data_IF_680900622928
#
_entry.id   IF_680900622928
#
_cell.length_a   1.000
_cell.length_b   1.000
_cell.length_c   1.000
_cell.angle_alpha   90.00
_cell.angle_beta   90.00
_cell.angle_gamma   90.00
#
_symmetry.space_group_name_H-M   'P 1'
#
loop_
_entity.id
_entity.type
_entity.pdbx_description
1 polymer ?
#
# COMPACT_ATOMS: atom_id res chain seq x y z
N UNK A 1 20.00 -7.45 -21.83
CA UNK A 1 20.22 -7.98 -20.29
C UNK A 1 18.95 -8.68 -19.83
N UNK A 2 18.93 -9.57 -19.02
CA UNK A 2 17.51 -10.21 -18.83
C UNK A 2 17.03 -9.76 -17.19
N UNK A 3 15.42 -10.39 -17.52
CA UNK A 3 14.43 -9.83 -16.47
C UNK A 3 15.35 -10.47 -15.29
N UNK A 4 16.11 -11.70 -15.19
CA UNK A 4 16.18 -12.00 -13.55
C UNK A 4 17.41 -10.94 -12.96
N UNK A 5 17.95 -10.58 -14.12
CA UNK A 5 19.71 -9.63 -13.09
C UNK A 5 18.63 -8.00 -12.53
N UNK A 6 17.49 -7.43 -13.02
CA UNK A 6 17.29 -6.42 -12.96
C UNK A 6 16.16 -6.05 -12.96
N UNK A 7 14.85 -6.72 -12.99
CA UNK A 7 13.34 -7.02 -12.54
C UNK A 7 13.20 -5.89 -13.49
N UNK A 8 11.75 -5.18 -12.78
CA UNK A 8 10.97 -4.44 -13.35
C UNK A 8 12.04 -2.73 -13.73
N UNK A 9 12.99 -3.13 -13.93
CA UNK A 9 13.79 -1.98 -14.11
C UNK A 9 14.51 -1.94 -15.37
N UNK A 10 14.24 -2.95 -16.39
CA UNK A 10 14.59 -3.01 -17.24
C UNK A 10 13.68 -2.16 -18.76
N UNK A 11 14.30 -1.78 -19.66
CA UNK A 11 13.03 -1.00 -20.78
C UNK A 11 12.21 -1.89 -21.02
N UNK A 12 12.35 -3.54 -21.20
CA UNK A 12 11.31 -4.61 -21.46
C UNK A 12 9.82 -4.01 -20.98
N UNK A 13 9.73 -2.87 -19.78
CA UNK A 13 8.68 -2.85 -19.18
C UNK A 13 7.52 -2.01 -20.40
N UNK A 14 7.78 -1.38 -21.14
CA UNK A 14 6.78 -1.09 -22.17
C UNK A 14 6.63 -1.89 -23.29
N UNK A 15 6.95 -3.42 -23.24
CA UNK A 15 6.42 -4.63 -23.82
C UNK A 15 5.37 -5.21 -23.59
N UNK A 16 5.56 -5.43 -22.00
CA UNK A 16 4.82 -5.83 -20.56
C UNK A 16 3.86 -4.47 -20.82
N UNK A 17 3.95 -3.32 -20.69
CA UNK A 17 2.55 -2.37 -20.71
C UNK A 17 1.86 -2.55 -21.85
N UNK A 18 2.34 -2.71 -22.84
CA UNK A 18 1.74 -3.03 -24.19
C UNK A 18 0.77 -4.28 -24.29
N UNK A 19 1.07 -5.43 -23.73
CA UNK A 19 0.45 -6.84 -23.63
C UNK A 19 -0.71 -6.24 -22.87
N UNK A 20 -0.50 -5.84 -21.63
CA UNK A 20 -1.01 -5.55 -20.52
C UNK A 20 -2.41 -4.52 -20.58
N UNK A 21 -2.35 -3.53 -21.44
CA UNK A 21 -3.25 -2.23 -21.88
C UNK A 21 -3.84 -3.17 -22.88
N UNK A 22 -3.38 -3.98 -24.05
CA UNK A 22 -4.21 -4.57 -25.27
C UNK A 22 -4.87 -6.12 -24.57
N UNK A 23 -4.45 -6.38 -23.57
CA UNK A 23 -5.14 -7.13 -23.00
C UNK A 23 -6.40 -6.87 -22.45
N UNK A 24 -6.31 -5.94 -21.65
CA UNK A 24 -7.48 -4.98 -20.59
C UNK A 24 -8.23 -3.33 -21.49
N UNK A 25 -7.75 -3.21 -22.03
CA UNK A 25 -8.27 -2.16 -23.05
C UNK A 25 -9.35 -1.18 -22.50
N UNK A 26 -10.22 -2.33 -22.56
CA UNK A 26 -11.98 -1.90 -22.22
C UNK A 26 -12.16 -1.42 -20.40
N UNK A 27 -11.09 -2.04 -19.61
CA UNK A 27 -11.04 -1.74 -18.48
C UNK A 27 -10.12 -0.43 -18.31
N UNK A 28 -9.43 -0.26 -18.76
CA UNK A 28 -8.41 1.39 -18.74
C UNK A 28 -9.30 1.98 -19.36
N UNK A 29 -10.21 2.14 -20.49
CA UNK A 29 -10.50 3.02 -20.46
C UNK A 29 -11.47 2.94 -19.69
N UNK A 30 -12.41 2.42 -19.24
CA UNK A 30 -13.25 3.07 -17.90
C UNK A 30 -12.50 3.48 -16.67
N UNK A 31 -11.41 3.27 -16.41
CA UNK A 31 -10.71 3.65 -15.21
C UNK A 31 -10.32 5.22 -15.76
N UNK A 32 -10.01 5.33 -17.42
CA UNK A 32 -9.75 6.57 -17.80
C UNK A 32 -11.40 7.95 -17.82
N UNK A 33 -12.20 7.16 -17.75
CA UNK A 33 -13.39 7.91 -17.76
C UNK A 33 -13.68 8.27 -16.32
N UNK A 34 -13.55 7.56 -15.67
CA UNK A 34 -13.97 7.39 -13.95
C UNK A 34 -12.98 8.50 -13.29
N UNK A 35 -11.37 8.41 -13.55
CA UNK A 35 -10.54 9.54 -13.19
C UNK A 35 -11.24 11.08 -13.99
N UNK A 36 -11.68 11.04 -15.25
CA UNK A 36 -11.74 12.66 -15.40
C UNK A 36 -13.10 12.79 -14.66
N UNK A 37 -14.06 11.42 -14.34
CA UNK A 37 -15.61 12.42 -13.55
C UNK A 37 -15.12 12.40 -12.40
N UNK A 38 -13.99 11.98 -11.79
CA UNK A 38 -13.48 12.34 -10.49
C UNK A 38 -12.87 13.68 -10.40
N UNK A 39 -12.11 14.18 -11.44
CA UNK A 39 -11.52 14.92 -11.53
C UNK A 39 -12.57 16.25 -11.80
N UNK A 40 -13.85 16.03 -12.36
CA UNK A 40 -14.81 17.32 -12.46
C UNK A 40 -15.10 17.60 -11.35
N UNK A 41 -15.82 16.36 -10.34
CA UNK A 41 -16.44 16.20 -9.18
C UNK A 41 -15.47 16.91 -8.38
N UNK A 42 -14.42 16.86 -8.23
CA UNK A 42 -13.06 17.58 -7.40
C UNK A 42 -13.18 18.84 -7.60
N UNK A 43 -12.99 18.95 -9.01
CA UNK A 43 -12.36 20.55 -9.21
C UNK A 43 -14.06 21.82 -8.99
N UNK A 44 -15.21 20.78 -9.07
CA UNK A 44 -16.43 21.25 -8.68
C UNK A 44 -16.54 22.17 -7.25
N UNK A 45 -15.47 21.18 -6.22
CA UNK A 45 -16.24 21.41 -5.08
C UNK A 45 -15.70 22.77 -4.20
N UNK A 46 -16.34 23.64 -3.63
CA UNK A 46 -15.94 24.74 -2.93
C UNK A 46 -15.73 24.79 -1.63
N UNK A 47 -14.61 24.67 -1.23
CA UNK A 47 -14.00 24.79 0.06
C UNK A 47 -14.51 25.72 0.96
N UNK A 48 -14.80 25.32 2.69
CA UNK A 48 -15.03 26.20 3.12
C UNK A 48 -13.88 25.30 4.34
N UNK A 49 -12.89 27.02 4.10
CA UNK A 49 -11.70 26.73 5.52
C UNK A 49 -11.95 26.72 6.85
N UNK A 50 -13.03 27.52 7.02
CA UNK A 50 -13.37 27.50 8.58
C UNK A 50 -13.81 25.42 8.97
N UNK A 51 -14.19 25.16 8.19
CA UNK A 51 -14.67 24.04 8.40
C UNK A 51 -13.89 22.44 8.10
N UNK A 52 -13.30 22.15 9.54
CA UNK A 52 -12.55 21.02 9.51
C UNK A 52 -12.95 19.52 8.88
N UNK A 53 -14.23 19.30 8.59
CA UNK A 53 -14.66 18.44 8.11
C UNK A 53 -14.64 18.59 6.50
N UNK A 54 -14.94 20.09 6.14
CA UNK A 54 -14.68 20.40 4.81
C UNK A 54 -12.92 20.11 3.57
N UNK A 55 -12.08 20.52 4.81
CA UNK A 55 -11.03 20.22 4.52
C UNK A 55 -10.36 19.01 4.31
N UNK A 56 -11.02 17.90 5.77
CA UNK A 56 -10.87 16.59 5.64
C UNK A 56 -11.59 15.48 4.46
N UNK A 57 -12.37 16.21 3.84
CA UNK A 57 -13.26 15.11 3.07
C UNK A 57 -12.23 15.78 1.72
N UNK A 58 -12.03 16.66 1.64
CA UNK A 58 -11.59 16.81 0.31
C UNK A 58 -10.02 16.33 0.16
N UNK A 59 -9.57 15.95 1.42
CA UNK A 59 -7.99 15.56 1.74
C UNK A 59 -8.15 14.35 1.12
N UNK A 60 -8.72 13.39 2.06
CA UNK A 60 -9.35 11.85 1.62
C UNK A 60 -10.01 11.66 0.19
N UNK A 61 -10.88 12.35 -0.03
CA UNK A 61 -10.73 12.51 -2.05
C UNK A 61 -9.61 12.36 -2.41
N UNK A 62 -8.87 13.02 -2.16
CA UNK A 62 -7.77 13.53 -3.14
C UNK A 62 -7.14 12.19 -3.08
N UNK A 63 -6.68 11.96 -1.33
CA UNK A 63 -5.42 10.82 -1.35
C UNK A 63 -6.30 9.36 -2.11
N UNK A 64 -7.80 9.11 -2.24
CA UNK A 64 -8.32 7.99 -2.74
C UNK A 64 -8.34 8.05 -4.48
N UNK A 65 -8.16 9.65 -4.99
CA UNK A 65 -7.76 9.53 -6.17
C UNK A 65 -6.19 9.38 -6.67
N UNK A 66 -5.53 10.11 -5.78
CA UNK A 66 -3.65 9.72 -6.13
C UNK A 66 -3.49 7.96 -6.38
N UNK A 67 -4.17 7.90 -4.96
CA UNK A 67 -4.22 5.84 -4.54
C UNK A 67 -5.27 5.02 -6.09
N UNK A 68 -5.77 5.89 -6.49
CA UNK A 68 -6.51 5.20 -7.51
C UNK A 68 -5.49 5.11 -8.78
N UNK A 69 -5.19 6.56 -9.21
CA UNK A 69 -4.66 6.66 -10.63
C UNK A 69 -2.89 6.07 -10.19
N UNK A 70 -2.16 5.50 -8.92
CA UNK A 70 -1.03 4.75 -8.58
C UNK A 70 -1.65 3.51 -9.03
N UNK A 71 -2.69 2.91 -9.00
CA UNK A 71 -3.03 1.31 -8.67
C UNK A 71 -3.02 1.16 -10.44
N UNK A 72 -3.45 2.29 -10.65
CA UNK A 72 -3.74 1.87 -12.63
C UNK A 72 -2.37 2.16 -13.12
N UNK A 73 -1.51 2.86 -12.95
CA UNK A 73 -0.12 2.78 -13.68
C UNK A 73 0.36 1.32 -12.99
N UNK A 74 0.57 1.07 -11.74
CA UNK A 74 1.14 -0.56 -11.37
C UNK A 74 0.74 -1.26 -11.96
N UNK A 75 -0.85 -1.61 -12.62
CA UNK A 75 -1.38 -2.76 -13.37
C UNK A 75 -0.81 -2.80 -14.56
N UNK A 76 -0.96 -1.44 -14.80
CA UNK A 76 0.12 -1.04 -16.44
C UNK A 76 0.63 -2.07 -16.41
N UNK A 77 1.94 -1.24 -15.77
CA UNK A 77 3.41 -1.89 -15.38
C UNK A 77 3.21 -3.28 -14.68
N UNK A 78 2.53 -4.08 -14.68
CA UNK A 78 2.76 -5.10 -14.22
C UNK A 78 2.94 -5.66 -12.59
N UNK A 79 2.81 -4.60 -11.75
CA UNK A 79 3.10 -5.04 -10.73
C UNK A 79 1.71 -4.97 -9.81
N UNK A 80 1.12 -6.22 -9.58
CA UNK A 80 0.08 -6.13 -9.30
C UNK A 80 0.28 -6.70 -7.78
N UNK A 81 0.90 -7.18 -7.07
CA UNK A 81 0.85 -7.47 -5.64
C UNK A 81 1.19 -5.62 -4.78
N UNK A 82 2.10 -4.64 -5.57
CA UNK A 82 2.34 -3.31 -5.18
C UNK A 82 0.30 -3.06 -5.65
N UNK A 83 0.19 -2.60 -6.10
CA UNK A 83 -1.09 -2.25 -6.99
C UNK A 83 -2.35 -2.61 -5.93
N UNK A 84 -2.58 -4.16 -5.71
CA UNK A 84 -3.60 -4.37 -4.47
C UNK A 84 -3.04 -3.60 -2.75
N UNK A 85 -1.88 -3.44 -2.90
CA UNK A 85 -1.62 -2.64 -1.60
C UNK A 85 -2.10 -1.49 -1.41
N UNK A 86 -1.53 -0.80 -2.51
CA UNK A 86 -2.46 0.78 -2.58
C UNK A 86 -3.98 0.45 -3.22
N UNK A 87 -4.60 -0.17 -3.75
CA UNK A 87 -6.01 -0.41 -3.70
C UNK A 87 -6.73 -0.21 -2.27
N UNK A 88 -6.05 -1.84 -1.68
CA UNK A 88 -6.52 -1.64 -0.12
C UNK A 88 -6.73 0.10 0.77
N UNK A 89 -5.53 0.33 0.71
CA UNK A 89 -5.41 2.06 1.30
C UNK A 89 -6.33 2.94 0.80
N UNK A 90 -6.58 2.73 -0.45
CA UNK A 90 -7.75 3.66 -0.99
C UNK A 90 -8.78 3.48 -0.44
N UNK A 91 -9.36 2.35 0.10
CA UNK A 91 -10.40 1.88 0.20
C UNK A 91 -10.77 2.10 1.65
N UNK A 92 -9.72 1.80 2.41
CA UNK A 92 -9.55 2.53 3.52
C UNK A 92 -9.98 3.75 3.73
N UNK A 93 -9.25 4.65 2.95
CA UNK A 93 -9.40 6.05 3.04
C UNK A 93 -11.05 6.37 2.18
N UNK A 94 -11.77 5.80 1.48
CA UNK A 94 -13.13 5.50 1.13
C UNK A 94 -13.79 5.54 2.54
N UNK A 95 -14.15 4.41 3.41
CA UNK A 95 -14.69 4.05 4.65
C UNK A 95 -14.74 5.36 5.51
N UNK A 96 -13.13 5.92 5.68
CA UNK A 96 -13.46 6.99 6.27
C UNK A 96 -13.96 7.98 5.60
N UNK A 97 -14.00 8.42 4.60
CA UNK A 97 -14.79 9.25 4.21
C UNK A 97 -16.27 8.98 3.87
N UNK A 98 -16.60 7.97 3.76
CA UNK A 98 -18.08 7.83 3.37
C UNK A 98 -18.49 7.71 5.50
N UNK A 99 -17.72 7.21 6.10
CA UNK A 99 -18.14 7.76 7.77
C UNK A 99 -18.41 9.04 7.88
N UNK A 100 -17.32 9.83 7.38
CA UNK A 100 -17.60 11.45 8.11
C UNK A 100 -18.78 11.59 7.35
N UNK A 101 -19.03 11.07 6.11
CA UNK A 101 -20.71 11.64 5.30
C UNK A 101 -22.06 11.21 6.66
N UNK A 102 -22.01 10.23 6.70
CA UNK A 102 -23.18 9.13 7.69
C UNK A 102 -22.54 10.44 9.33
N UNK A 103 -21.94 10.17 9.59
CA UNK A 103 -21.41 10.67 11.08
C UNK A 103 -20.14 12.39 10.98
N UNK A 104 -20.41 13.48 10.83
CA UNK A 104 -20.24 14.30 11.14
C UNK A 104 -18.89 14.53 12.05
N UNK A 105 -19.20 14.18 13.84
CA UNK A 105 -18.62 13.77 14.74
C UNK A 105 -17.99 12.81 14.88
N UNK A 106 -17.74 12.12 13.98
CA UNK A 106 -16.66 11.68 13.81
C UNK A 106 -15.06 11.60 13.91
N UNK A 107 -14.82 12.90 12.74
CA UNK A 107 -13.67 13.91 12.65
C UNK A 107 -13.22 13.92 14.00
N UNK A 108 -13.86 14.28 14.79
CA UNK A 108 -12.74 14.52 16.38
C UNK A 108 -11.82 12.99 16.67
N UNK A 109 -12.80 11.95 16.63
CA UNK A 109 -12.21 10.67 16.69
C UNK A 109 -11.03 10.08 15.82
N UNK A 110 -10.98 10.88 14.32
CA UNK A 110 -10.42 10.52 13.28
C UNK A 110 -8.97 11.30 13.84
N UNK A 111 -8.92 12.88 13.91
CA UNK A 111 -8.17 13.54 14.03
C UNK A 111 -7.57 13.59 15.71
N UNK A 112 -7.81 12.84 16.71
CA UNK A 112 -7.33 12.47 18.07
C UNK A 112 -7.11 10.84 17.49
N UNK A 113 -6.80 9.86 16.46
CA UNK A 113 -6.33 8.73 16.36
C UNK A 113 -4.39 8.70 16.42
N UNK A 114 -4.67 9.23 15.67
CA UNK A 114 -2.98 9.07 15.37
C UNK A 114 -2.21 9.62 16.63
N UNK A 115 -3.27 10.27 17.70
CA UNK A 115 -2.17 10.98 18.76
C UNK A 115 -2.45 9.73 19.71
N UNK A 116 -3.09 8.99 19.72
CA UNK A 116 -3.48 7.74 20.52
C UNK A 116 -2.33 6.93 19.96
N UNK A 117 -2.32 6.10 19.10
CA UNK A 117 -1.57 5.61 18.34
C UNK A 117 -0.05 5.87 18.46
N UNK A 118 0.46 7.13 18.31
CA UNK A 118 1.58 7.79 18.59
C UNK A 118 1.90 7.45 20.02
N UNK A 119 1.37 7.89 21.34
CA UNK A 119 1.24 7.37 22.80
C UNK A 119 1.55 5.72 22.74
N UNK A 120 0.99 4.81 22.02
CA UNK A 120 0.83 3.46 22.04
C UNK A 120 2.03 3.04 21.82
N UNK A 121 2.74 3.52 21.01
CA UNK A 121 4.06 3.64 20.54
C UNK A 121 5.19 3.87 21.04
N UNK A 122 5.14 4.99 21.68
CA UNK A 122 6.01 5.74 22.38
C UNK A 122 6.02 4.68 23.83
N UNK A 123 5.07 4.42 24.01
CA UNK A 123 4.91 3.72 25.43
C UNK A 123 5.31 2.50 25.67
N UNK A 124 5.12 1.59 24.11
CA UNK A 124 6.02 0.33 24.05
C UNK A 124 7.26 0.59 23.56
N UNK A 125 7.71 1.19 23.34
CA UNK A 125 9.23 1.62 22.70
C UNK A 125 9.97 2.21 24.17
N UNK A 126 9.12 3.01 25.36
CA UNK A 126 9.80 3.16 26.81
C UNK A 126 9.68 1.68 27.51
N UNK A 127 9.12 1.01 27.56
CA UNK A 127 8.90 -0.38 28.31
C UNK A 127 10.02 -1.26 27.29
N UNK A 128 10.46 -1.12 26.07
CA UNK A 128 11.58 -1.99 25.62
C UNK A 128 13.22 -1.10 25.98
N UNK A 129 13.05 -0.14 26.56
CA UNK A 129 13.94 0.23 26.86
C UNK A 129 14.90 -0.61 27.99
N UNK A 130 13.68 -0.70 29.13
CA UNK A 130 14.39 -1.50 30.16
C UNK A 130 14.97 -2.90 29.60
N UNK A 131 14.33 -3.52 28.09
CA UNK A 131 15.03 -4.59 27.41
C UNK A 131 16.20 -4.10 26.71
N UNK A 132 16.53 -3.25 26.44
CA UNK A 132 17.74 -1.86 25.32
C UNK A 132 18.66 -2.38 26.31
N UNK A 133 18.37 -1.84 27.53
CA UNK A 133 19.82 -1.58 28.52
C UNK A 133 20.03 -2.38 29.79
N UNK A 134 19.45 -3.58 29.65
CA UNK A 134 19.79 -4.86 30.24
C UNK A 134 20.62 -5.57 29.11
N UNK A 135 22.18 -5.80 29.60
CA UNK A 135 22.69 -6.39 28.69
C UNK A 135 21.58 -7.74 27.85
N UNK A 136 22.40 -7.62 26.51
CA UNK A 136 21.83 -8.95 25.65
C UNK A 136 21.72 -10.10 26.17
N UNK A 137 20.76 -10.84 26.86
CA UNK A 137 21.27 -11.82 27.25
C UNK A 137 20.44 -12.70 25.61
N UNK A 138 21.49 -12.95 24.84
CA UNK A 138 21.13 -13.50 23.38
C UNK A 138 20.72 -14.99 23.84
N UNK A 139 19.43 -14.68 23.58
CA UNK A 139 18.82 -16.29 23.98
C UNK A 139 19.16 -17.18 22.86
N UNK A 140 19.79 -18.40 23.37
CA UNK A 140 20.81 -18.95 22.54
C UNK A 140 20.13 -19.81 20.88
N UNK A 141 18.59 -19.82 21.00
CA UNK A 141 18.25 -20.34 20.12
C UNK A 141 17.82 -19.45 18.52
N UNK A 142 18.43 -18.57 18.83
CA UNK A 142 18.33 -17.28 17.67
C UNK A 142 19.03 -18.42 16.33
N UNK A 143 20.79 -18.67 16.94
CA UNK A 143 21.25 -19.12 15.75
C UNK A 143 20.51 -20.90 15.28
N UNK A 144 19.77 -21.36 16.10
CA UNK A 144 19.54 -22.76 16.10
C UNK A 144 18.20 -22.31 15.10
N UNK A 145 16.93 -21.25 15.07
CA UNK A 145 16.35 -20.88 14.44
C UNK A 145 16.32 -20.88 12.94
N UNK A 146 17.50 -19.73 12.78
CA UNK A 146 18.03 -19.34 11.36
C UNK A 146 18.97 -20.47 10.76
N UNK A 147 19.53 -21.23 11.56
CA UNK A 147 19.89 -22.37 10.82
C UNK A 147 19.32 -23.56 10.44
N UNK A 148 18.09 -23.56 11.28
CA UNK A 148 17.09 -24.24 10.30
C UNK A 148 15.98 -24.07 9.49
N UNK A 149 16.09 -22.17 9.20
CA UNK A 149 15.17 -21.71 8.34
C UNK A 149 16.04 -21.77 7.21
N UNK A 150 17.75 -21.78 7.13
CA UNK A 150 18.47 -21.92 6.16
C UNK A 150 18.50 -23.33 5.49
N UNK A 151 18.37 -24.28 6.54
CA UNK A 151 18.22 -25.91 6.00
C UNK A 151 17.46 -26.11 5.29
N UNK A 152 15.60 -25.60 5.77
CA UNK A 152 15.07 -25.72 4.96
C UNK A 152 14.75 -25.10 3.44
N UNK A 153 15.29 -23.57 3.68
CA UNK A 153 15.39 -23.14 2.53
C UNK A 153 16.51 -23.77 1.06
N UNK A 154 17.65 -24.04 1.41
CA UNK A 154 18.33 -25.11 0.99
C UNK A 154 17.64 -26.58 0.13
N UNK A 155 17.28 -27.07 1.41
CA UNK A 155 16.43 -28.38 0.92
C UNK A 155 14.84 -28.15 -0.02
N UNK A 156 14.56 -27.43 -0.63
CA UNK A 156 13.51 -27.04 -0.46
C UNK A 156 14.00 -26.79 -2.59
N UNK A 157 14.74 -25.54 -2.25
CA UNK A 157 15.29 -25.63 -3.89
C UNK A 157 16.05 -26.21 -4.69
N UNK A 158 16.04 -27.50 -4.32
CA UNK A 158 17.16 -28.59 -4.57
C UNK A 158 15.99 -29.31 -5.53
N UNK A 159 14.93 -29.51 -5.15
CA UNK A 159 13.77 -30.05 -5.52
C UNK A 159 12.46 -29.89 -6.71
N UNK A 160 13.15 -28.48 -7.11
CA UNK A 160 11.95 -28.04 -8.17
C UNK A 160 12.40 -27.94 -9.67
N UNK A 161 13.79 -28.53 -9.72
CA UNK A 161 14.44 -27.88 -11.14
C UNK A 161 15.42 -29.32 -11.42
N UNK A 162 14.61 -30.38 -11.69
CA UNK A 162 14.85 -31.70 -12.58
C UNK A 162 13.65 -32.43 -12.77
N UNK A 163 12.76 -31.84 -13.95
CA UNK A 163 12.04 -32.32 -14.75
C UNK A 163 11.37 -31.70 -15.72
N UNK A 164 11.55 -32.39 -16.91
CA UNK A 164 11.05 -31.22 -18.13
C UNK A 164 12.34 -30.10 -18.96
N UNK A 165 13.01 -30.38 -19.70
CA UNK A 165 12.89 -31.49 -21.10
C UNK A 165 14.28 -31.23 -21.27
#
# INVERSE_FOLDING_TARGET
MKFEEQGFLIYETHEIQKITKNAFADVFEICKELNTLAHRIRNSIKLDYDNELHIISVCLLQRILDSFQSTVILMETGLEADSNTITRSSLEALFILRKLCIDPHYIEKYLGYDQIQRKKLINIAKQDKKAFCGKPSLNRNWKKKCQKFCQIYSSTNSKTYTSKS
#
